data_IF_846992968253
#
_entry.id   IF_846992968253
#
_cell.length_a   1.000
_cell.length_b   1.000
_cell.length_c   1.000
_cell.angle_alpha   90.00
_cell.angle_beta   90.00
_cell.angle_gamma   90.00
#
_symmetry.space_group_name_H-M   'P 1'
#
loop_
_entity.id
_entity.type
_entity.pdbx_description
1 polymer ?
#
# COMPACT_ATOMS: atom_id res chain seq x y z
N UNK A 1 -36.60 39.97 -14.56
CA UNK A 1 -36.70 41.19 -15.66
C UNK A 1 -37.47 41.43 -16.64
N UNK A 2 -37.53 42.51 -15.96
CA UNK A 2 -38.38 43.32 -17.01
C UNK A 2 -38.97 43.38 -18.39
N UNK A 3 -39.81 43.13 -19.09
CA UNK A 3 -39.64 42.89 -20.52
C UNK A 3 -39.51 44.28 -20.95
N UNK A 4 -38.85 44.25 -21.89
CA UNK A 4 -38.19 45.62 -22.78
C UNK A 4 -38.93 45.92 -23.95
N UNK A 5 -40.42 45.62 -24.36
CA UNK A 5 -40.95 45.63 -25.26
C UNK A 5 -42.16 45.50 -24.16
N UNK A 6 -42.90 46.91 -24.29
CA UNK A 6 -44.34 47.32 -23.69
C UNK A 6 -45.33 47.79 -24.99
N UNK A 7 -46.29 46.60 -25.36
CA UNK A 7 -47.38 46.84 -26.14
C UNK A 7 -48.43 48.04 -25.54
N UNK A 8 -48.38 48.94 -26.44
CA UNK A 8 -49.61 50.14 -26.20
C UNK A 8 -51.15 49.72 -26.85
N UNK A 9 -52.21 49.80 -25.77
CA UNK A 9 -53.40 49.07 -26.66
C UNK A 9 -53.62 50.14 -28.08
N UNK A 10 -54.11 49.19 -28.97
CA UNK A 10 -54.29 50.08 -30.19
C UNK A 10 -53.23 51.02 -31.21
N UNK A 11 -52.32 50.79 -30.66
CA UNK A 11 -50.66 51.22 -31.09
C UNK A 11 -50.73 50.20 -32.53
N UNK A 12 -50.28 50.94 -33.66
CA UNK A 12 -49.99 49.85 -34.94
C UNK A 12 -48.80 49.17 -34.48
N UNK A 13 -48.65 47.59 -34.95
CA UNK A 13 -47.42 46.98 -34.57
C UNK A 13 -46.42 47.21 -35.00
N UNK A 14 -45.16 47.37 -34.29
CA UNK A 14 -44.38 48.00 -34.80
C UNK A 14 -43.82 46.21 -35.29
N UNK A 15 -43.44 45.84 -36.54
CA UNK A 15 -42.91 44.93 -36.89
C UNK A 15 -41.37 44.70 -36.37
N UNK A 16 -40.76 45.53 -36.29
CA UNK A 16 -39.38 45.85 -36.15
C UNK A 16 -38.77 45.74 -34.95
N UNK A 17 -39.60 46.28 -33.87
CA UNK A 17 -39.44 46.20 -32.27
C UNK A 17 -40.48 44.15 -32.07
N UNK A 18 -40.76 43.82 -32.93
CA UNK A 18 -40.99 42.53 -32.72
C UNK A 18 -40.10 41.54 -33.12
N UNK A 19 -39.87 41.90 -34.40
CA UNK A 19 -38.55 41.19 -35.22
C UNK A 19 -36.94 41.49 -34.04
N UNK A 20 -37.28 42.67 -33.00
CA UNK A 20 -35.74 42.59 -32.09
C UNK A 20 -36.12 41.68 -30.98
N UNK A 21 -37.30 41.74 -30.62
CA UNK A 21 -37.55 41.19 -29.30
C UNK A 21 -37.67 39.64 -29.49
N UNK A 22 -37.78 39.18 -30.54
CA UNK A 22 -37.63 37.63 -30.91
C UNK A 22 -36.06 37.38 -31.08
N UNK A 23 -35.67 38.24 -31.56
CA UNK A 23 -33.94 37.68 -32.30
C UNK A 23 -33.32 37.82 -30.81
N UNK A 24 -33.73 38.67 -29.53
CA UNK A 24 -32.94 38.48 -28.33
C UNK A 24 -33.36 37.50 -27.46
N UNK A 25 -34.65 37.31 -27.64
CA UNK A 25 -35.19 35.97 -27.22
C UNK A 25 -34.82 34.86 -27.38
N UNK A 26 -33.87 34.71 -29.18
CA UNK A 26 -33.47 33.83 -29.11
C UNK A 26 -31.97 33.47 -29.18
N UNK A 27 -31.14 34.94 -29.26
CA UNK A 27 -29.83 34.97 -28.72
C UNK A 27 -29.92 34.18 -26.89
N UNK A 28 -30.83 34.94 -26.15
CA UNK A 28 -30.66 34.41 -24.89
C UNK A 28 -30.87 32.77 -24.88
N UNK A 29 -31.74 32.40 -25.51
CA UNK A 29 -31.73 30.74 -26.01
C UNK A 29 -30.31 30.16 -25.46
N UNK A 30 -29.96 30.90 -26.94
CA UNK A 30 -28.37 30.07 -27.76
C UNK A 30 -27.46 30.38 -26.27
N UNK A 31 -27.77 31.24 -25.79
CA UNK A 31 -26.12 31.16 -24.95
C UNK A 31 -26.82 30.17 -23.11
N UNK A 32 -28.12 30.42 -23.59
CA UNK A 32 -28.67 29.29 -22.32
C UNK A 32 -27.86 28.21 -22.48
N UNK A 33 -28.22 27.82 -23.69
CA UNK A 33 -27.90 26.21 -24.52
C UNK A 33 -26.49 26.24 -24.55
N UNK A 34 -25.76 27.03 -25.06
CA UNK A 34 -24.17 27.11 -24.75
C UNK A 34 -23.90 26.65 -23.33
N UNK A 35 -24.37 27.63 -22.13
CA UNK A 35 -23.90 27.41 -20.77
C UNK A 35 -24.06 25.86 -20.10
N UNK A 36 -25.82 25.25 -20.40
CA UNK A 36 -26.15 24.18 -20.48
C UNK A 36 -25.12 23.26 -21.09
N UNK A 37 -24.56 23.04 -22.00
CA UNK A 37 -23.66 22.48 -23.13
C UNK A 37 -22.28 22.55 -22.16
N UNK A 38 -21.98 23.08 -21.55
CA UNK A 38 -20.72 23.40 -20.32
C UNK A 38 -20.55 22.56 -19.12
N UNK A 39 -22.34 22.36 -18.87
CA UNK A 39 -22.25 21.78 -17.24
C UNK A 39 -22.65 20.42 -17.44
N UNK A 40 -22.22 19.98 -15.77
CA UNK A 40 -22.19 18.44 -15.62
C UNK A 40 -24.13 18.40 -15.67
N UNK A 41 -24.27 17.33 -16.87
CA UNK A 41 -25.98 16.59 -16.77
C UNK A 41 -25.82 15.66 -16.63
N UNK A 42 -27.22 15.04 -15.60
CA UNK A 42 -27.68 14.08 -15.41
C UNK A 42 -28.64 13.26 -16.56
N UNK A 43 -28.28 12.39 -16.90
CA UNK A 43 -29.61 11.98 -17.87
C UNK A 43 -30.84 12.08 -17.71
N UNK A 44 -31.86 12.05 -18.42
CA UNK A 44 -33.09 12.42 -18.08
C UNK A 44 -34.03 11.20 -17.32
N UNK A 45 -33.17 10.23 -17.62
CA UNK A 45 -33.96 8.93 -17.01
C UNK A 45 -33.14 8.88 -15.97
N UNK A 46 -32.54 8.98 -15.34
CA UNK A 46 -31.84 9.01 -13.87
C UNK A 46 -32.47 9.79 -12.81
N UNK A 47 -33.30 9.51 -12.11
CA UNK A 47 -33.36 10.01 -10.51
C UNK A 47 -32.28 10.70 -9.69
N UNK A 48 -31.48 12.19 -9.83
CA UNK A 48 -30.70 12.13 -9.05
C UNK A 48 -32.00 13.01 -7.49
N UNK A 49 -31.99 12.66 -6.23
CA UNK A 49 -32.73 13.60 -5.51
C UNK A 49 -32.21 14.63 -4.95
N UNK A 50 -31.02 14.77 -4.90
CA UNK A 50 -30.27 16.16 -3.97
C UNK A 50 -29.37 16.21 -5.65
N UNK A 51 -29.39 17.13 -6.91
CA UNK A 51 -28.44 17.36 -7.63
C UNK A 51 -27.57 18.69 -7.43
N UNK A 52 -27.69 19.24 -6.22
CA UNK A 52 -26.62 20.14 -5.15
C UNK A 52 -26.12 20.16 -4.64
N UNK A 53 -25.10 20.88 -4.18
CA UNK A 53 -24.01 21.30 -3.46
C UNK A 53 -24.72 21.51 -2.25
N UNK A 54 -24.82 20.52 -1.37
CA UNK A 54 -25.49 20.98 -0.11
C UNK A 54 -24.47 21.90 1.07
N UNK A 55 -23.23 21.43 0.81
CA UNK A 55 -21.81 22.27 1.59
C UNK A 55 -20.98 23.19 1.08
N UNK A 56 -21.05 24.02 2.02
CA UNK A 56 -20.52 25.53 2.04
C UNK A 56 -18.92 25.15 0.76
N UNK A 57 -18.13 26.46 0.38
CA UNK A 57 -17.21 26.35 -0.08
C UNK A 57 -15.81 25.66 0.70
N UNK A 58 -16.15 26.33 2.25
CA UNK A 58 -15.05 26.04 3.26
C UNK A 58 -14.63 24.40 3.49
N UNK A 59 -16.22 24.02 3.23
CA UNK A 59 -16.28 22.30 3.88
C UNK A 59 -16.19 21.57 2.35
N UNK A 60 -15.96 22.17 1.17
CA UNK A 60 -15.37 21.60 0.12
C UNK A 60 -14.47 21.57 -0.82
N UNK A 61 -13.40 22.63 0.48
CA UNK A 61 -12.14 22.69 -0.48
C UNK A 61 -11.23 21.45 0.01
N UNK A 62 -10.51 21.33 -0.99
CA UNK A 62 -9.53 20.13 -1.29
C UNK A 62 -10.31 18.43 -0.79
N UNK A 63 -11.80 18.91 -1.30
CA UNK A 63 -12.58 17.26 -1.33
C UNK A 63 -12.49 17.20 -3.25
N UNK A 64 -12.90 15.58 -3.18
CA UNK A 64 -12.96 15.37 -4.61
C UNK A 64 -14.61 14.87 -4.70
N UNK A 65 -15.08 15.46 -5.51
CA UNK A 65 -16.69 15.28 -6.19
C UNK A 65 -17.02 13.66 -6.07
N UNK A 66 -17.66 13.00 -5.14
CA UNK A 66 -17.85 11.44 -5.35
C UNK A 66 -19.66 11.66 -5.56
N UNK A 67 -20.42 10.38 -5.64
CA UNK A 67 -22.19 9.76 -5.44
C UNK A 67 -21.84 8.75 -4.50
N UNK A 68 -23.15 9.36 -3.68
CA UNK A 68 -23.10 7.77 -2.54
C UNK A 68 -24.06 7.02 -2.97
N UNK A 69 -24.15 5.97 -1.99
CA UNK A 69 -24.61 4.62 -2.65
C UNK A 69 -25.97 4.36 -3.11
N UNK A 70 -26.28 5.82 -2.95
CA UNK A 70 -27.97 6.20 -3.84
C UNK A 70 -27.35 6.71 -5.42
N UNK A 71 -26.23 7.21 -5.40
CA UNK A 71 -26.26 7.40 -6.75
C UNK A 71 -26.35 9.33 -6.81
N UNK A 72 -26.30 9.85 -5.66
CA UNK A 72 -26.21 11.25 -5.02
C UNK A 72 -25.36 12.15 -5.17
N UNK A 73 -25.30 13.29 -5.67
CA UNK A 73 -23.69 13.82 -5.46
C UNK A 73 -23.22 14.16 -4.11
N UNK A 74 -21.99 13.38 -3.54
CA UNK A 74 -21.33 13.77 -2.43
C UNK A 74 -20.10 14.53 -2.91
N UNK A 75 -20.19 15.76 -1.80
CA UNK A 75 -18.72 16.59 -1.77
C UNK A 75 -17.63 15.90 -0.78
N UNK A 76 -17.72 14.93 0.18
CA UNK A 76 -17.02 14.18 1.06
C UNK A 76 -16.49 13.09 0.54
N UNK A 77 -15.78 12.97 -0.10
CA UNK A 77 -14.65 11.95 -0.05
C UNK A 77 -13.66 12.89 0.26
N UNK A 78 -13.24 12.30 2.04
CA UNK A 78 -12.50 13.64 2.67
C UNK A 78 -10.88 12.75 2.08
N UNK A 79 -10.79 11.53 1.87
CA UNK A 79 -9.39 11.28 1.90
C UNK A 79 -9.70 10.33 0.39
N UNK A 80 -9.34 10.51 -0.67
CA UNK A 80 -8.97 9.70 -1.49
C UNK A 80 -7.87 8.73 -1.96
N UNK A 81 -8.67 7.47 -0.87
CA UNK A 81 -7.09 7.01 -0.25
C UNK A 81 -6.92 6.21 -2.06
N UNK A 82 -5.29 6.47 -2.54
CA UNK A 82 -4.90 5.29 -4.19
C UNK A 82 -5.02 4.13 -2.89
N UNK A 83 -6.06 3.14 -3.45
CA UNK A 83 -6.24 1.50 -3.07
C UNK A 83 -5.67 0.75 -4.12
N UNK A 84 -3.67 0.98 -3.55
CA UNK A 84 -3.43 0.47 -4.82
C UNK A 84 -2.03 -0.09 -3.48
N UNK A 85 -2.12 -1.91 -3.77
CA UNK A 85 -2.01 -2.50 -3.37
C UNK A 85 -1.90 -2.63 -1.60
N UNK A 86 -1.24 -3.63 -0.80
CA UNK A 86 -1.48 -4.07 0.61
C UNK A 86 -0.95 -2.75 1.68
N UNK A 87 -1.59 -1.93 1.71
CA UNK A 87 -1.47 -0.59 2.73
C UNK A 87 -3.00 -0.43 3.47
N UNK A 88 -2.56 0.09 4.24
CA UNK A 88 -3.98 0.50 5.30
C UNK A 88 -3.72 1.55 5.98
N UNK A 89 -4.81 2.92 6.16
CA UNK A 89 -4.37 4.08 6.78
C UNK A 89 -4.45 4.04 8.39
N UNK A 90 -3.65 5.02 8.74
CA UNK A 90 -3.55 4.94 10.45
C UNK A 90 -3.42 6.68 10.39
N UNK A 91 -3.74 6.71 11.74
CA UNK A 91 -3.27 8.03 12.81
C UNK A 91 -1.80 7.72 13.60
N UNK A 92 -0.58 8.48 13.51
CA UNK A 92 -0.20 8.32 14.12
C UNK A 92 0.10 9.21 15.25
N UNK A 93 0.46 8.33 16.45
CA UNK A 93 0.51 8.76 18.36
C UNK A 93 1.74 8.67 18.57
N UNK A 94 2.29 10.29 19.08
CA UNK A 94 3.86 10.45 19.43
C UNK A 94 3.56 9.85 20.94
N UNK A 95 2.74 8.91 21.32
CA UNK A 95 3.11 8.24 22.58
C UNK A 95 3.75 7.00 22.75
N UNK A 96 4.06 6.62 23.51
CA UNK A 96 5.62 5.42 23.57
C UNK A 96 5.09 4.00 24.01
N UNK A 97 3.71 4.32 25.19
CA UNK A 97 3.87 3.01 25.67
C UNK A 97 3.01 1.90 25.53
N UNK A 98 3.62 0.73 25.69
CA UNK A 98 3.11 -0.45 25.15
C UNK A 98 1.62 -0.56 25.86
N UNK A 99 0.50 -0.04 25.13
CA UNK A 99 -0.31 -0.31 25.21
C UNK A 99 -1.26 -0.17 23.83
N UNK A 100 -2.41 -0.48 24.01
CA UNK A 100 -3.32 -0.23 22.50
C UNK A 100 -3.22 1.57 22.58
N UNK A 101 -2.88 2.13 21.12
CA UNK A 101 -2.49 2.99 20.95
C UNK A 101 -3.85 3.90 20.47
N UNK A 102 -5.25 3.03 20.23
CA UNK A 102 -6.33 3.57 20.46
C UNK A 102 -6.55 3.39 18.61
N UNK A 103 -8.11 3.29 18.86
CA UNK A 103 -8.49 3.12 17.29
C UNK A 103 -8.09 3.70 15.99
N UNK A 104 -7.53 2.79 15.02
CA UNK A 104 -6.82 3.65 14.34
C UNK A 104 -5.81 4.29 14.04
N UNK A 105 -5.06 4.07 15.07
CA UNK A 105 -4.09 4.72 15.41
C UNK A 105 -2.67 3.39 15.10
N UNK A 106 -1.68 3.81 15.48
CA UNK A 106 -0.48 3.35 15.34
C UNK A 106 0.57 4.39 16.03
N UNK A 107 1.25 3.34 16.76
CA UNK A 107 2.92 4.18 18.00
C UNK A 107 3.93 3.52 17.84
N UNK A 108 5.07 3.92 18.07
CA UNK A 108 6.69 3.39 17.85
C UNK A 108 6.76 3.44 19.20
N UNK A 109 8.03 2.22 19.94
CA UNK A 109 8.11 2.10 21.28
C UNK A 109 9.41 3.00 21.51
N UNK A 110 9.19 3.95 20.85
CA UNK A 110 10.44 5.55 21.12
C UNK A 110 10.15 6.71 20.15
N UNK A 111 10.11 7.68 21.43
CA UNK A 111 9.82 8.98 20.36
C UNK A 111 11.08 9.64 19.25
N UNK A 112 12.43 8.75 19.14
CA UNK A 112 13.10 8.79 17.96
C UNK A 112 13.10 7.74 17.87
N UNK A 113 12.46 8.54 16.05
CA UNK A 113 12.17 7.08 15.35
C UNK A 113 13.64 6.01 15.03
N UNK A 114 14.72 6.76 14.84
CA UNK A 114 15.34 5.49 14.49
C UNK A 114 16.03 4.77 15.55
N UNK A 115 15.75 4.51 16.81
CA UNK A 115 15.78 4.07 17.73
C UNK A 115 14.74 3.16 18.13
N UNK A 116 13.25 3.36 17.31
CA UNK A 116 12.20 1.98 17.76
C UNK A 116 12.75 0.65 17.18
N UNK A 117 12.37 -0.07 18.27
CA UNK A 117 12.31 -1.47 17.45
C UNK A 117 11.28 -1.73 17.85
N UNK A 118 10.19 -1.59 18.11
CA UNK A 118 9.01 -2.10 18.00
C UNK A 118 7.96 -1.41 17.14
N UNK A 119 6.39 -1.48 17.05
CA UNK A 119 5.31 -0.77 16.33
C UNK A 119 4.15 -1.97 17.34
N UNK A 120 3.24 -0.62 17.63
CA UNK A 120 2.03 -1.30 18.22
C UNK A 120 1.03 -0.47 17.23
N UNK A 121 0.11 -1.21 16.56
CA UNK A 121 -0.85 -0.84 16.02
C UNK A 121 -1.73 -1.83 16.09
N UNK A 122 -3.30 -0.73 15.81
CA UNK A 122 -3.97 -0.72 16.18
C UNK A 122 -5.42 -1.71 15.37
N UNK A 123 -5.95 -2.57 15.40
CA UNK A 123 -6.64 -4.26 15.10
C UNK A 123 -7.97 -3.26 13.87
N UNK A 124 -7.84 -2.01 13.94
CA UNK A 124 -8.81 -1.39 13.56
C UNK A 124 -7.90 -0.39 12.33
N UNK A 125 -7.92 -0.24 11.06
CA UNK A 125 -7.70 1.09 10.19
C UNK A 125 -8.52 2.56 10.62
N UNK A 126 -7.98 3.65 9.86
CA UNK A 126 -8.64 4.54 10.24
C UNK A 126 -10.18 4.87 10.05
N UNK A 127 -10.74 4.34 9.38
CA UNK A 127 -11.84 4.28 9.08
C UNK A 127 -12.81 3.12 9.70
N UNK A 128 -12.04 2.25 10.43
CA UNK A 128 -12.64 1.66 11.46
C UNK A 128 -12.69 0.06 10.85
N UNK A 129 -12.29 -0.51 9.61
CA UNK A 129 -12.26 -1.78 9.26
C UNK A 129 -11.11 -2.27 9.68
N UNK A 130 -11.43 -3.49 10.27
CA UNK A 130 -10.48 -4.60 10.73
C UNK A 130 -9.53 -5.28 9.57
N UNK A 131 -8.29 -4.81 10.35
CA UNK A 131 -7.03 -5.13 9.19
C UNK A 131 -5.81 -6.18 10.17
N UNK A 132 -6.45 -6.76 11.65
CA UNK A 132 -5.81 -7.51 12.21
C UNK A 132 -5.14 -8.73 11.47
N UNK A 133 -5.85 -9.56 10.75
CA UNK A 133 -5.47 -10.39 9.94
C UNK A 133 -4.72 -10.31 8.92
N UNK A 134 -4.63 -8.88 8.32
CA UNK A 134 -3.44 -8.50 7.30
C UNK A 134 -2.17 -8.45 8.31
N UNK A 135 -2.46 -7.49 9.04
CA UNK A 135 -1.20 -7.25 10.19
C UNK A 135 -0.65 -8.38 10.65
N UNK A 136 -1.22 -9.58 10.68
CA UNK A 136 -1.04 -10.84 11.62
C UNK A 136 0.07 -11.38 10.52
N UNK A 137 -0.69 -11.80 9.24
CA UNK A 137 0.10 -12.33 8.22
C UNK A 137 1.70 -11.36 7.87
N UNK A 138 1.75 -10.71 8.66
CA UNK A 138 3.04 -10.15 7.76
C UNK A 138 4.75 -11.05 8.49
N UNK A 139 4.22 -11.98 9.70
CA UNK A 139 5.12 -12.83 9.73
C UNK A 139 5.19 -14.66 9.07
N UNK A 140 3.78 -14.23 7.80
CA UNK A 140 3.58 -15.79 7.84
C UNK A 140 4.98 -16.25 6.75
N UNK A 141 5.49 -15.57 6.31
CA UNK A 141 6.86 -15.54 5.45
C UNK A 141 7.65 -16.37 6.33
N UNK A 142 8.08 -17.70 5.71
CA UNK A 142 8.56 -18.98 6.04
C UNK A 142 10.28 -18.44 6.12
N UNK A 143 11.14 -19.55 6.81
CA UNK A 143 12.55 -19.36 6.19
C UNK A 143 13.27 -18.04 6.38
N UNK A 144 12.65 -16.84 6.81
CA UNK A 144 13.38 -15.57 7.00
C UNK A 144 13.23 -14.59 8.45
N UNK A 145 13.62 -15.55 9.64
CA UNK A 145 12.73 -14.70 10.87
C UNK A 145 13.49 -13.35 11.16
N UNK A 146 14.76 -12.98 10.43
CA UNK A 146 15.24 -12.00 10.58
C UNK A 146 14.62 -11.03 10.04
N UNK A 147 13.81 -11.10 8.82
CA UNK A 147 13.61 -10.28 7.79
C UNK A 147 12.56 -10.84 7.01
N UNK A 148 10.93 -10.72 7.68
CA UNK A 148 9.55 -11.03 7.23
C UNK A 148 9.32 -9.99 5.89
N UNK A 149 10.07 -8.87 5.87
CA UNK A 149 9.83 -7.65 5.20
C UNK A 149 9.33 -6.49 5.52
N UNK A 150 9.27 -5.54 4.77
CA UNK A 150 9.58 -3.84 4.60
C UNK A 150 8.14 -3.44 5.24
N UNK A 151 7.69 -2.35 6.36
CA UNK A 151 7.19 -2.19 5.94
C UNK A 151 6.98 -0.34 5.53
N UNK A 152 6.70 0.44 5.05
CA UNK A 152 6.96 1.60 4.69
C UNK A 152 5.65 2.89 5.09
N UNK A 153 6.29 3.44 5.62
CA UNK A 153 4.84 4.43 6.61
C UNK A 153 5.04 5.68 6.14
N UNK A 154 4.22 6.43 5.18
CA UNK A 154 4.24 7.60 4.70
C UNK A 154 3.31 8.86 5.08
N UNK A 155 3.39 9.91 5.26
CA UNK A 155 2.73 10.53 5.71
C UNK A 155 1.50 11.06 4.34
N UNK A 156 0.66 10.88 4.42
CA UNK A 156 -0.70 11.43 3.77
C UNK A 156 -0.63 13.20 3.36
N UNK A 157 -0.53 12.93 1.68
CA UNK A 157 -0.19 14.97 1.30
C UNK A 157 0.61 14.69 1.11
N UNK A 158 2.00 14.38 1.75
CA UNK A 158 3.14 14.77 1.82
C UNK A 158 4.18 13.78 1.55
N UNK A 159 4.67 13.21 0.21
CA UNK A 159 5.48 11.78 0.04
C UNK A 159 6.98 12.23 0.62
N UNK A 160 7.60 13.44 1.21
CA UNK A 160 8.61 13.47 1.09
C UNK A 160 8.75 13.48 2.96
N UNK A 161 7.76 12.76 3.46
CA UNK A 161 7.81 12.14 5.00
C UNK A 161 7.32 11.14 4.89
N UNK A 162 8.23 10.32 5.33
CA UNK A 162 8.16 8.73 5.50
C UNK A 162 9.23 8.19 6.50
N UNK A 163 8.97 7.01 6.73
CA UNK A 163 10.00 6.22 7.62
C UNK A 163 9.48 4.38 6.77
N UNK A 164 11.01 3.69 7.34
CA UNK A 164 10.75 2.47 6.76
C UNK A 164 11.50 2.00 8.05
N UNK A 165 11.19 0.36 7.69
CA UNK A 165 11.50 -0.63 8.42
C UNK A 165 11.36 -2.11 8.55
N UNK A 166 12.06 -2.83 8.70
CA UNK A 166 12.12 -4.15 8.60
C UNK A 166 11.90 -5.12 9.47
N UNK A 167 10.71 -5.42 9.52
CA UNK A 167 10.43 -6.32 10.35
C UNK A 167 10.64 -7.92 10.60
N UNK A 168 11.04 -7.88 12.05
CA UNK A 168 11.77 -9.02 12.07
C UNK A 168 10.78 -10.13 13.26
N UNK A 169 11.21 -11.46 13.20
CA UNK A 169 10.70 -12.28 14.51
C UNK A 169 8.70 -12.49 13.85
N UNK A 170 8.02 -12.95 15.10
CA UNK A 170 6.81 -13.12 15.16
C UNK A 170 6.09 -11.93 15.82
N UNK A 171 4.83 -11.95 15.27
CA UNK A 171 4.04 -10.63 15.90
C UNK A 171 3.42 -11.08 17.09
N UNK A 172 3.32 -10.24 17.71
CA UNK A 172 2.72 -10.68 19.17
C UNK A 172 0.91 -10.16 19.12
N UNK A 173 -0.19 -10.78 18.41
CA UNK A 173 -1.21 -10.58 18.98
C UNK A 173 -1.99 -9.81 20.88
N UNK A 174 -1.95 -9.03 20.35
CA UNK A 174 -2.54 -8.61 21.74
C UNK A 174 -3.98 -8.19 21.62
N UNK A 175 -4.66 -7.51 22.99
CA UNK A 175 -5.82 -7.42 23.49
C UNK A 175 -5.98 -6.03 22.39
N UNK A 176 -6.77 -6.13 21.26
CA UNK A 176 -7.15 -4.64 20.27
C UNK A 176 -6.38 -4.31 19.21
N UNK A 177 -4.76 -4.42 19.59
CA UNK A 177 -3.72 -4.39 18.43
C UNK A 177 -2.72 -5.61 18.66
N UNK A 178 -1.80 -5.27 17.29
CA UNK A 178 -0.59 -5.87 17.78
C UNK A 178 0.88 -5.23 17.55
N UNK A 179 1.81 -6.04 18.14
CA UNK A 179 3.24 -5.55 18.35
C UNK A 179 4.11 -6.10 17.08
N UNK A 180 4.75 -5.47 16.69
CA UNK A 180 5.09 -5.82 15.93
C UNK A 180 6.66 -5.66 15.92
N UNK A 181 7.93 -6.41 15.64
CA UNK A 181 9.22 -6.45 16.19
C UNK A 181 9.88 -5.37 14.70
N UNK A 182 10.93 -4.45 14.95
CA UNK A 182 11.29 -3.65 14.15
C UNK A 182 13.13 -3.70 14.39
N UNK A 183 13.59 -3.36 12.87
CA UNK A 183 14.89 -2.89 12.92
C UNK A 183 14.83 -1.73 11.83
N UNK A 184 14.85 -0.53 12.20
CA UNK A 184 15.39 0.56 11.48
C UNK A 184 15.93 0.42 10.12
N UNK A 185 15.35 1.27 8.93
CA UNK A 185 16.40 1.14 8.25
C UNK A 185 16.85 2.75 7.68
N UNK A 186 15.54 3.60 6.96
CA UNK A 186 15.72 4.80 6.83
C UNK A 186 14.60 5.83 7.05
N UNK A 187 14.47 7.12 7.14
CA UNK A 187 13.46 7.79 7.27
C UNK A 187 13.99 9.71 6.90
N UNK A 188 12.75 10.09 6.66
CA UNK A 188 12.84 12.02 6.18
C UNK A 188 11.92 12.46 6.90
N UNK A 189 11.89 14.02 6.89
CA UNK A 189 10.43 14.65 7.54
C UNK A 189 10.28 14.39 8.77
N UNK A 190 9.29 14.81 8.96
CA UNK A 190 8.99 14.93 10.30
C UNK A 190 7.36 14.47 10.99
N UNK A 191 6.67 13.76 11.92
CA UNK A 191 5.86 13.56 12.52
C UNK A 191 5.38 13.93 13.23
N UNK A 192 3.90 14.46 13.63
CA UNK A 192 3.05 14.83 14.50
C UNK A 192 1.79 13.92 14.56
N UNK A 193 1.65 14.56 15.99
CA UNK A 193 0.78 13.50 16.70
C UNK A 193 -0.73 13.93 15.84
N UNK A 194 -1.48 12.59 15.19
CA UNK A 194 -2.53 12.28 14.91
C UNK A 194 -2.29 12.86 13.48
N UNK A 195 -1.15 12.83 12.68
CA UNK A 195 -0.88 12.57 11.55
C UNK A 195 -1.19 11.58 10.65
N UNK A 196 -1.96 11.92 9.80
CA UNK A 196 -2.75 10.58 8.91
C UNK A 196 -1.61 9.99 8.38
N UNK A 197 -1.20 8.64 8.18
CA UNK A 197 -0.29 8.25 7.27
C UNK A 197 -0.73 6.87 6.85
N UNK A 198 -0.25 6.41 5.50
CA UNK A 198 -0.13 5.43 5.21
C UNK A 198 0.87 4.04 5.44
N UNK A 199 0.28 3.01 6.14
CA UNK A 199 1.42 1.74 6.27
C UNK A 199 0.77 0.95 5.00
N UNK A 200 2.17 0.25 4.58
CA UNK A 200 1.96 -0.09 3.47
C UNK A 200 3.21 -1.36 3.69
N UNK A 201 3.31 -3.10 3.89
CA UNK A 201 3.87 -3.90 3.49
C UNK A 201 4.45 -4.62 2.59
N UNK A 202 5.75 -4.92 2.59
CA UNK A 202 6.13 -5.94 1.62
C UNK A 202 6.93 -7.08 2.14
N UNK A 203 6.34 -8.11 2.21
CA UNK A 203 7.11 -9.55 1.97
C UNK A 203 8.22 -9.53 1.57
N UNK A 204 9.32 -10.12 2.35
CA UNK A 204 10.59 -10.29 1.53
C UNK A 204 10.11 -11.73 0.83
N UNK A 205 11.30 -12.21 -0.15
CA UNK A 205 11.38 -13.73 -0.79
C UNK A 205 11.47 -14.20 0.82
N UNK A 206 10.56 -15.59 0.34
CA UNK A 206 11.37 -16.86 1.17
C UNK A 206 12.76 -16.58 1.02
N UNK A 207 13.77 -17.43 1.70
CA UNK A 207 15.34 -17.37 1.37
C UNK A 207 15.19 -18.56 0.27
N UNK A 208 15.73 -17.48 -0.85
CA UNK A 208 15.70 -18.82 -2.16
C UNK A 208 16.31 -20.11 -1.86
N UNK A 209 15.88 -21.20 -2.52
CA UNK A 209 16.33 -22.48 -2.05
C UNK A 209 18.16 -21.97 -3.11
N UNK A 210 18.97 -22.61 -2.18
CA UNK A 210 20.44 -21.94 -3.03
C UNK A 210 20.06 -23.06 -3.92
N UNK A 211 20.44 -22.50 -5.16
CA UNK A 211 20.45 -24.10 -6.16
C UNK A 211 21.54 -24.69 -5.88
N UNK A 212 21.31 -25.72 -5.22
CA UNK A 212 22.84 -26.49 -4.54
C UNK A 212 22.49 -27.09 -3.28
N UNK A 213 23.22 -28.00 -2.68
CA UNK A 213 23.34 -28.45 -1.68
C UNK A 213 24.55 -27.95 -0.60
N UNK A 214 24.19 -27.44 0.21
CA UNK A 214 25.27 -26.40 1.24
C UNK A 214 25.99 -27.40 2.32
N UNK A 215 27.65 -27.20 1.43
CA UNK A 215 28.25 -28.49 2.62
C UNK A 215 29.23 -27.28 3.29
N UNK A 216 30.35 -27.66 4.09
CA UNK A 216 31.93 -27.14 4.52
C UNK A 216 32.77 -27.66 4.07
N UNK A 217 33.85 -27.62 3.59
CA UNK A 217 34.76 -27.41 3.12
C UNK A 217 35.60 -27.88 4.25
N UNK A 218 36.36 -29.86 4.18
CA UNK A 218 37.12 -29.46 4.86
C UNK A 218 38.56 -29.82 4.30
N UNK A 219 39.72 -29.48 4.84
CA UNK A 219 41.43 -29.77 4.28
C UNK A 219 41.54 -30.70 4.30
N UNK A 220 41.10 -32.00 4.94
CA UNK A 220 41.15 -33.19 5.05
C UNK A 220 41.39 -33.41 3.32
N UNK A 221 42.45 -34.67 3.15
CA UNK A 221 42.91 -35.47 1.91
C UNK A 221 42.80 -36.70 1.89
N UNK A 222 42.50 -37.13 3.04
CA UNK A 222 42.01 -38.89 3.07
C UNK A 222 40.92 -39.25 2.45
N UNK A 223 41.16 -40.33 1.77
CA UNK A 223 39.75 -41.18 1.55
C UNK A 223 39.09 -41.60 2.52
N UNK A 224 38.52 -40.75 3.12
CA UNK A 224 37.23 -41.43 4.42
C UNK A 224 36.25 -40.54 3.72
N UNK A 225 35.11 -40.35 4.89
CA UNK A 225 33.74 -39.79 4.89
C UNK A 225 34.59 -38.44 5.65
N UNK A 226 34.22 -37.46 4.80
CA UNK A 226 34.57 -36.10 5.29
C UNK A 226 33.77 -35.71 6.68
N UNK A 227 32.97 -35.84 7.02
CA UNK A 227 31.98 -36.04 8.00
C UNK A 227 30.76 -35.14 8.23
N UNK A 228 29.75 -35.04 8.51
CA UNK A 228 27.86 -34.57 8.50
C UNK A 228 27.92 -33.40 7.96
N UNK A 229 27.79 -33.11 6.53
CA UNK A 229 27.48 -31.90 5.82
C UNK A 229 28.94 -31.26 5.11
N UNK A 230 30.14 -32.09 5.42
CA UNK A 230 31.12 -31.86 4.70
C UNK A 230 31.04 -32.25 3.00
N UNK A 231 32.06 -31.65 2.83
CA UNK A 231 32.77 -31.91 1.65
C UNK A 231 34.58 -31.70 1.46
N UNK A 232 35.35 -32.79 1.05
CA UNK A 232 36.76 -33.07 0.69
C UNK A 232 37.33 -32.95 -0.51
N UNK A 233 38.80 -32.65 -0.61
CA UNK A 233 39.53 -33.33 -2.00
C UNK A 233 40.70 -34.18 -1.78
N UNK A 234 41.22 -35.21 -2.48
CA UNK A 234 42.04 -36.09 -2.43
C UNK A 234 42.98 -34.83 -1.97
N UNK A 235 43.51 -33.87 -2.90
CA UNK A 235 44.36 -33.48 -2.69
C UNK A 235 44.51 -31.51 -1.76
N UNK A 236 45.13 -31.30 -1.33
CA UNK A 236 45.65 -29.84 -0.61
C UNK A 236 45.20 -29.03 -1.91
N UNK A 237 46.14 -29.15 -2.73
CA UNK A 237 46.10 -28.55 -3.83
C UNK A 237 45.49 -28.26 -4.44
N UNK A 238 44.26 -27.91 -5.44
CA UNK A 238 42.92 -27.68 -6.34
C UNK A 238 42.97 -28.34 -7.28
N UNK A 239 44.26 -27.31 -8.05
CA UNK A 239 44.42 -27.77 -9.16
C UNK A 239 44.65 -29.34 -9.66
N UNK A 240 45.38 -30.24 -8.49
CA UNK A 240 45.54 -31.40 -8.60
C UNK A 240 44.97 -32.47 -7.75
N UNK A 241 43.84 -31.66 -7.35
CA UNK A 241 42.64 -32.50 -6.92
C UNK A 241 42.13 -33.74 -8.41
N UNK A 242 41.69 -35.12 -7.61
CA UNK A 242 40.93 -35.40 -9.12
C UNK A 242 39.88 -36.61 -8.03
N UNK A 243 39.73 -36.31 -7.19
CA UNK A 243 38.32 -36.98 -6.55
C UNK A 243 37.57 -36.19 -5.11
N UNK A 244 36.78 -36.10 -5.08
CA UNK A 244 35.99 -35.35 -4.36
C UNK A 244 35.29 -36.50 -3.16
N UNK A 245 35.21 -36.02 -2.01
CA UNK A 245 34.76 -36.82 -1.30
C UNK A 245 33.90 -35.75 -0.87
N UNK A 246 31.89 -36.49 -0.39
CA UNK A 246 30.74 -35.21 -0.08
C UNK A 246 30.31 -36.49 0.83
N UNK A 247 29.59 -36.13 1.94
CA UNK A 247 28.33 -36.80 2.36
C UNK A 247 27.67 -36.54 2.20
N UNK A 248 26.90 -37.68 2.67
CA UNK A 248 25.79 -38.14 2.19
C UNK A 248 24.33 -37.11 2.72
N UNK A 249 24.62 -36.03 3.17
CA UNK A 249 23.52 -35.33 3.92
C UNK A 249 24.21 -33.79 3.69
N UNK A 250 24.02 -32.97 3.05
CA UNK A 250 24.16 -31.87 3.50
C UNK A 250 24.83 -30.60 4.96
N UNK A 251 24.73 -29.40 5.33
CA UNK A 251 24.98 -28.91 6.04
C UNK A 251 23.74 -29.18 7.21
N UNK A 252 22.70 -28.79 6.48
CA UNK A 252 21.19 -29.02 7.33
C UNK A 252 20.60 -30.05 7.44
N UNK A 253 21.36 -30.77 7.19
CA UNK A 253 21.13 -32.57 7.39
C UNK A 253 20.00 -33.47 6.57
N UNK A 254 20.32 -32.81 5.46
CA UNK A 254 19.16 -33.10 4.10
C UNK A 254 20.07 -34.49 3.50
N UNK A 255 19.40 -35.90 3.81
CA UNK A 255 20.06 -36.74 2.35
C UNK A 255 19.86 -36.36 1.25
N UNK A 256 20.92 -36.13 0.75
CA UNK A 256 21.14 -36.03 -0.79
C UNK A 256 21.95 -37.39 -1.43
N UNK A 257 22.18 -38.33 -0.86
CA UNK A 257 22.72 -39.44 -1.26
C UNK A 257 22.44 -39.78 -3.01
N UNK A 258 20.84 -40.24 -3.09
CA UNK A 258 20.50 -39.98 -4.00
C UNK A 258 20.42 -39.32 -5.20
N UNK A 259 20.70 -37.66 -5.29
CA UNK A 259 20.58 -36.93 -6.40
C UNK A 259 22.22 -36.73 -6.46
N UNK A 260 23.47 -37.32 -5.74
CA UNK A 260 24.78 -37.60 -5.88
C UNK A 260 24.87 -38.39 -6.73
N UNK A 261 24.60 -39.70 -6.52
CA UNK A 261 24.49 -41.36 -7.14
C UNK A 261 23.74 -40.38 -8.97
N UNK A 262 22.94 -39.67 -9.29
CA UNK A 262 22.54 -39.26 -10.15
C UNK A 262 23.67 -38.91 -11.43
N UNK A 263 24.84 -38.02 -11.30
CA UNK A 263 25.21 -37.35 -11.59
C UNK A 263 26.61 -38.40 -12.57
N UNK A 264 27.00 -39.54 -12.51
CA UNK A 264 27.56 -40.29 -12.90
C UNK A 264 26.51 -41.11 -14.17
N UNK A 265 25.29 -41.02 -14.08
CA UNK A 265 24.23 -41.85 -14.87
C UNK A 265 24.05 -40.60 -16.48
N UNK A 266 24.65 -40.01 -16.87
CA UNK A 266 24.69 -39.38 -17.92
C UNK A 266 25.84 -40.54 -18.77
N UNK A 267 24.65 -41.36 -19.84
CA UNK A 267 25.34 -41.79 -20.67
C UNK A 267 25.36 -41.24 -21.66
N UNK A 268 26.54 -40.72 -22.32
CA UNK A 268 26.68 -40.49 -23.64
C UNK A 268 26.04 -41.42 -24.75
N UNK A 269 25.62 -41.13 -25.23
CA UNK A 269 25.11 -41.46 -26.66
C UNK A 269 25.84 -41.06 -27.91
#
# INVERSE_FOLDING_TARGET
QTQAIDYIANDPFPAESHEEGLDRATMTIQQMQEELNRSFKVSATNSITTPEFTDDAASRASKALGFDSTGNVLTTVADFLPAGGDSAMFQYSTTTADADPGAGKFRLNNATISSATIMYIDDLEFNGTDVSAWVQSWDDVTGNDTNRGRIRISKANTLDTWMVFKVTGAITDATGYSKISLVYIDSAGTFANDDKVFVSFVASGEDGAIPGYLYNFDTGTSDTDPGAGEIAFNNGTYASATVIFIDDADQNGVTVSTDILTWDDSTST
#
